data_IF_592761929421
#
_entry.id   IF_592761929421
#
_cell.length_a   1.000
_cell.length_b   1.000
_cell.length_c   1.000
_cell.angle_alpha   90.00
_cell.angle_beta   90.00
_cell.angle_gamma   90.00
#
_symmetry.space_group_name_H-M   'P 1'
#
loop_
_entity.id
_entity.type
_entity.pdbx_description
1 polymer ?
#
# COMPACT_ATOMS: atom_id res chain seq x y z
N UNK A 1 25.27 -18.50 -11.08
CA UNK A 1 24.92 -19.47 -11.77
C UNK A 1 26.08 -20.07 -12.77
N UNK A 2 26.04 -21.87 -12.15
CA UNK A 2 27.54 -22.04 -12.93
C UNK A 2 26.64 -23.69 -13.52
N UNK A 3 25.33 -23.90 -13.52
CA UNK A 3 24.79 -25.40 -13.45
C UNK A 3 23.56 -24.98 -13.95
N UNK A 4 22.96 -23.94 -13.83
CA UNK A 4 21.20 -23.65 -14.75
C UNK A 4 21.16 -23.48 -15.78
N UNK A 5 20.27 -24.58 -16.50
CA UNK A 5 20.21 -24.62 -17.93
C UNK A 5 19.13 -23.71 -18.47
N UNK A 6 18.15 -23.58 -17.30
CA UNK A 6 16.82 -23.01 -18.02
C UNK A 6 16.52 -21.59 -16.95
N UNK A 7 15.96 -20.78 -17.48
CA UNK A 7 15.32 -19.90 -16.93
C UNK A 7 14.61 -20.02 -15.59
N UNK A 8 13.54 -21.38 -15.48
CA UNK A 8 12.95 -21.94 -14.38
C UNK A 8 14.09 -22.35 -13.22
N UNK A 9 15.20 -22.80 -13.39
CA UNK A 9 15.95 -23.47 -12.47
C UNK A 9 17.00 -22.03 -12.13
N UNK A 10 16.73 -20.67 -12.84
CA UNK A 10 17.53 -19.96 -12.41
C UNK A 10 16.78 -18.91 -11.20
N UNK A 11 15.76 -18.74 -11.67
CA UNK A 11 14.37 -18.78 -10.79
C UNK A 11 14.36 -18.94 -9.48
N UNK A 12 13.99 -20.45 -9.58
CA UNK A 12 14.15 -20.99 -8.39
C UNK A 12 15.73 -21.16 -7.23
N UNK A 13 16.52 -21.54 -8.12
CA UNK A 13 17.90 -20.70 -7.09
C UNK A 13 17.23 -19.30 -6.20
N UNK A 14 17.11 -18.85 -7.13
CA UNK A 14 17.08 -17.17 -6.71
C UNK A 14 16.00 -17.42 -5.43
N UNK A 15 14.94 -18.17 -5.82
CA UNK A 15 14.05 -17.76 -4.82
C UNK A 15 14.02 -18.61 -3.18
N UNK A 16 14.99 -19.61 -3.38
CA UNK A 16 15.90 -20.26 -2.03
C UNK A 16 16.85 -19.04 -1.59
N UNK A 17 17.37 -17.81 -1.87
CA UNK A 17 18.17 -17.52 -1.54
C UNK A 17 17.43 -16.34 -1.21
N UNK A 18 15.95 -15.80 -1.54
CA UNK A 18 15.26 -14.41 -1.40
C UNK A 18 14.94 -15.05 0.06
N UNK A 19 14.26 -16.10 0.28
CA UNK A 19 13.53 -16.85 1.29
C UNK A 19 14.22 -16.37 2.17
N UNK A 20 15.56 -16.66 2.08
CA UNK A 20 16.30 -16.49 3.56
C UNK A 20 16.65 -15.12 4.08
N UNK A 21 16.45 -14.17 3.03
CA UNK A 21 16.53 -13.03 3.46
C UNK A 21 15.16 -12.20 3.64
N UNK A 22 13.79 -13.05 3.91
CA UNK A 22 12.46 -12.68 3.87
C UNK A 22 12.18 -11.81 2.98
N UNK A 23 12.65 -12.22 1.86
CA UNK A 23 12.35 -11.42 0.49
C UNK A 23 11.53 -12.46 -0.68
N UNK A 24 10.63 -11.89 -1.54
CA UNK A 24 10.30 -12.68 -2.71
C UNK A 24 10.03 -12.24 -3.87
N UNK A 25 10.45 -12.84 -4.82
CA UNK A 25 9.74 -11.96 -6.37
C UNK A 25 8.45 -11.51 -6.52
N UNK A 26 8.05 -10.36 -6.50
CA UNK A 26 6.97 -9.79 -7.59
C UNK A 26 6.83 -9.19 -9.02
N UNK A 27 8.04 -9.33 -9.43
CA UNK A 27 8.05 -9.23 -10.78
C UNK A 27 9.15 -9.97 -11.62
N UNK A 28 8.82 -10.62 -12.51
CA UNK A 28 9.79 -11.27 -13.53
C UNK A 28 9.79 -10.81 -14.90
N UNK A 29 11.15 -10.04 -15.60
CA UNK A 29 10.88 -9.73 -16.79
C UNK A 29 12.28 -10.68 -17.62
N UNK A 30 12.06 -10.93 -18.98
CA UNK A 30 12.80 -11.85 -20.01
C UNK A 30 13.01 -11.11 -21.08
N UNK A 31 14.12 -10.90 -21.18
CA UNK A 31 14.92 -10.14 -22.26
C UNK A 31 14.27 -8.64 -22.40
N UNK A 32 13.90 -7.57 -21.61
CA UNK A 32 12.89 -6.72 -21.31
C UNK A 32 11.42 -6.78 -21.37
N UNK A 33 11.08 -7.99 -21.49
CA UNK A 33 9.96 -8.28 -21.81
C UNK A 33 9.02 -8.87 -20.48
N UNK A 34 8.31 -8.50 -19.59
CA UNK A 34 7.37 -8.66 -18.32
C UNK A 34 6.44 -9.96 -18.64
N UNK A 35 7.03 -11.44 -17.99
CA UNK A 35 6.45 -12.15 -17.99
C UNK A 35 5.18 -12.34 -17.05
N UNK A 36 4.02 -12.43 -17.84
CA UNK A 36 2.64 -12.89 -16.79
C UNK A 36 2.70 -14.03 -16.70
N UNK A 37 1.59 -14.60 -15.19
CA UNK A 37 1.70 -15.58 -14.80
C UNK A 37 1.00 -16.83 -15.48
N UNK A 38 0.30 -16.26 -16.99
CA UNK A 38 -0.07 -17.58 -17.92
C UNK A 38 0.98 -17.91 -18.42
N UNK A 39 1.94 -16.64 -18.98
CA UNK A 39 3.33 -17.33 -19.60
C UNK A 39 4.50 -17.89 -19.22
N UNK A 40 4.40 -17.79 -17.70
CA UNK A 40 5.26 -18.21 -16.82
C UNK A 40 5.47 -19.74 -16.83
N UNK A 41 4.89 -20.91 -17.32
CA UNK A 41 5.80 -22.45 -17.83
C UNK A 41 6.43 -22.27 -18.97
N UNK A 42 6.09 -21.52 -20.12
CA UNK A 42 6.45 -21.35 -20.98
C UNK A 42 8.26 -20.54 -20.76
N UNK A 43 8.47 -19.45 -19.99
CA UNK A 43 8.82 -18.86 -20.19
C UNK A 43 10.09 -19.59 -19.07
N UNK A 44 10.19 -20.13 -17.88
CA UNK A 44 10.56 -21.21 -17.01
C UNK A 44 11.18 -22.16 -17.95
N UNK A 45 10.78 -22.80 -19.18
CA UNK A 45 11.63 -23.83 -20.40
C UNK A 45 12.56 -23.30 -20.99
N UNK A 46 12.46 -21.97 -20.94
CA UNK A 46 13.43 -21.11 -22.35
C UNK A 46 14.82 -21.30 -21.92
N UNK A 47 15.52 -21.92 -22.21
CA UNK A 47 17.06 -21.93 -22.47
C UNK A 47 17.76 -20.91 -22.22
N UNK A 48 18.68 -20.79 -21.15
CA UNK A 48 19.60 -20.00 -20.90
C UNK A 48 20.71 -19.78 -22.28
N UNK A 49 20.67 -18.53 -22.51
CA UNK A 49 22.03 -18.46 -23.77
C UNK A 49 22.72 -17.00 -23.11
N UNK A 50 23.97 -17.03 -24.35
CA UNK A 50 24.85 -15.87 -23.92
C UNK A 50 24.38 -14.26 -23.53
N UNK A 51 23.52 -14.36 -24.31
CA UNK A 51 22.48 -13.08 -24.38
C UNK A 51 21.08 -13.09 -23.57
N UNK A 52 20.66 -14.01 -22.37
CA UNK A 52 19.61 -14.05 -22.11
C UNK A 52 19.60 -12.90 -20.77
N UNK A 53 19.01 -12.40 -20.70
CA UNK A 53 18.67 -11.25 -19.54
C UNK A 53 17.64 -11.14 -19.01
N UNK A 54 17.77 -11.73 -17.47
CA UNK A 54 16.49 -12.25 -16.48
C UNK A 54 16.53 -10.59 -15.42
N UNK A 55 15.37 -9.88 -15.33
CA UNK A 55 15.49 -9.20 -14.05
C UNK A 55 14.08 -9.55 -13.37
N UNK A 56 14.51 -9.30 -11.97
CA UNK A 56 13.73 -9.91 -10.99
C UNK A 56 13.15 -8.38 -10.53
N UNK A 57 12.11 -8.20 -10.28
CA UNK A 57 11.79 -6.73 -8.85
C UNK A 57 11.35 -8.19 -8.02
N UNK A 58 11.84 -7.52 -6.87
CA UNK A 58 12.10 -8.24 -5.62
C UNK A 58 11.18 -7.65 -4.54
N UNK A 59 10.58 -8.19 -3.55
CA UNK A 59 10.05 -7.56 -2.47
C UNK A 59 10.51 -7.98 -0.71
N UNK A 60 11.15 -7.30 -0.32
CA UNK A 60 11.29 -7.98 1.47
C UNK A 60 10.50 -7.50 2.26
N UNK A 61 10.72 -8.32 3.03
CA UNK A 61 9.61 -7.93 4.58
C UNK A 61 10.21 -6.77 4.88
N UNK A 62 11.25 -6.32 4.69
CA UNK A 62 11.83 -4.90 5.28
C UNK A 62 11.09 -3.81 4.17
N UNK A 63 11.00 -4.06 2.96
CA UNK A 63 10.61 -2.81 2.34
C UNK A 63 8.91 -2.71 2.95
N UNK A 64 8.33 -3.94 3.42
CA UNK A 64 6.66 -3.65 3.34
C UNK A 64 6.79 -2.68 4.79
N UNK A 65 7.44 -3.47 6.09
CA UNK A 65 7.62 -2.84 7.34
C UNK A 65 7.84 -1.39 6.93
N UNK A 66 8.98 -0.98 6.23
CA UNK A 66 9.39 0.30 5.95
C UNK A 66 8.60 1.44 5.46
N UNK A 67 7.35 0.60 4.52
CA UNK A 67 6.35 1.62 3.53
C UNK A 67 4.76 1.57 4.64
N UNK A 68 4.85 0.61 5.75
CA UNK A 68 3.80 0.88 6.58
C UNK A 68 4.41 1.92 7.56
N UNK A 69 5.35 1.95 8.11
CA UNK A 69 5.87 3.03 8.30
C UNK A 69 5.40 4.50 8.18
N UNK A 70 6.25 4.61 6.77
CA UNK A 70 5.81 5.43 6.31
C UNK A 70 3.99 6.30 5.94
N UNK A 71 3.51 5.50 6.04
CA UNK A 71 1.63 5.13 5.50
C UNK A 71 1.46 5.82 7.71
N UNK A 72 2.13 5.25 8.30
CA UNK A 72 1.71 5.61 9.76
C UNK A 72 1.87 7.17 10.19
N UNK A 73 3.33 7.18 9.59
CA UNK A 73 3.54 9.12 9.93
C UNK A 73 2.62 9.57 9.20
N UNK A 74 2.11 9.43 7.46
CA UNK A 74 1.51 9.83 6.98
C UNK A 74 0.16 10.14 7.60
N UNK A 75 -0.45 9.28 7.89
CA UNK A 75 -1.79 9.36 8.20
C UNK A 75 -1.90 9.82 10.16
N UNK A 76 -0.82 9.62 10.75
CA UNK A 76 -0.61 11.00 11.95
C UNK A 76 -0.80 12.30 11.61
N UNK A 77 -0.07 12.63 10.30
CA UNK A 77 0.17 13.85 9.74
C UNK A 77 -1.33 14.39 9.30
N UNK A 78 -2.07 13.68 8.35
CA UNK A 78 -3.14 14.04 8.17
C UNK A 78 -4.38 14.16 9.03
N UNK A 79 -4.72 13.60 9.84
CA UNK A 79 -5.02 13.57 10.85
C UNK A 79 -5.29 14.77 11.65
N UNK A 80 -4.24 15.55 11.66
CA UNK A 80 -3.94 16.83 12.29
C UNK A 80 -4.77 17.52 11.45
N UNK A 81 -4.41 17.28 10.11
CA UNK A 81 -4.64 18.62 9.52
C UNK A 81 -5.86 18.52 8.72
N UNK A 82 -6.87 17.32 8.15
CA UNK A 82 -8.12 17.32 8.09
C UNK A 82 -9.02 18.12 8.45
N UNK A 83 -8.87 19.03 10.23
CA UNK A 83 -9.95 19.31 10.47
C UNK A 83 -9.80 21.13 10.30
N UNK A 84 -8.58 21.54 9.12
CA UNK A 84 -8.35 22.78 8.87
C UNK A 84 -9.10 22.63 7.65
N UNK A 85 -9.52 21.33 6.47
CA UNK A 85 -10.01 21.66 4.83
C UNK A 85 -11.60 22.37 5.45
N UNK A 86 -12.22 22.01 5.93
CA UNK A 86 -13.24 23.20 5.90
C UNK A 86 -13.18 24.67 6.48
N UNK A 87 -12.56 24.85 6.85
CA UNK A 87 -12.02 26.06 7.18
C UNK A 87 -11.19 26.98 6.00
N UNK A 88 -10.20 26.39 5.63
CA UNK A 88 -9.67 26.71 4.60
C UNK A 88 -10.67 26.83 3.25
N UNK A 89 -11.65 25.58 2.93
CA UNK A 89 -12.71 26.46 2.03
C UNK A 89 -13.50 27.82 2.46
N UNK A 90 -14.28 27.53 3.63
CA UNK A 90 -14.82 28.67 4.07
C UNK A 90 -13.99 29.95 4.15
N UNK A 91 -13.02 29.86 3.88
CA UNK A 91 -12.19 31.07 3.86
C UNK A 91 -11.07 31.62 2.14
N UNK A 92 -11.95 30.73 1.39
CA UNK A 92 -11.50 30.90 -0.05
C UNK A 92 -10.14 30.50 -0.51
N UNK A 93 -9.19 29.87 0.47
CA UNK A 93 -8.29 29.21 0.50
C UNK A 93 -8.40 27.65 -0.36
N UNK A 94 -8.82 27.28 -1.35
CA UNK A 94 -9.18 26.25 -2.35
C UNK A 94 -8.25 25.51 -2.52
N UNK A 95 -7.05 25.62 -2.28
CA UNK A 95 -5.96 25.51 -3.18
C UNK A 95 -4.95 24.64 -2.04
N UNK A 96 -5.43 25.19 -1.05
CA UNK A 96 -4.76 24.35 0.33
C UNK A 96 -5.35 23.40 0.74
N UNK A 97 -6.95 23.18 0.69
CA UNK A 97 -7.82 22.45 0.96
C UNK A 97 -7.56 21.29 0.51
N UNK A 98 -7.93 21.19 -1.34
CA UNK A 98 -7.54 20.37 -2.44
C UNK A 98 -6.11 19.55 -2.26
N UNK A 99 -4.85 20.30 -1.89
CA UNK A 99 -3.76 19.73 -1.75
C UNK A 99 -4.14 18.59 -0.63
N UNK A 100 -4.46 18.97 0.99
CA UNK A 100 -4.39 18.02 1.92
C UNK A 100 -5.79 17.02 1.49
N UNK A 101 -6.91 17.59 0.65
CA UNK A 101 -7.30 16.08 0.47
C UNK A 101 -6.48 14.99 -0.57
N UNK A 102 -5.97 15.74 -1.65
CA UNK A 102 -5.07 14.77 -2.45
C UNK A 102 -4.20 13.87 -2.18
N UNK A 103 -3.09 14.43 -0.62
CA UNK A 103 -2.61 14.18 0.22
C UNK A 103 -3.71 13.17 0.92
N UNK A 104 -4.42 12.95 0.87
CA UNK A 104 -5.83 12.44 1.93
C UNK A 104 -6.08 10.98 0.97
N UNK A 105 -6.32 11.12 -0.86
CA UNK A 105 -6.46 9.91 -1.33
C UNK A 105 -5.09 8.95 -1.49
N UNK A 106 -4.27 9.72 -1.98
CA UNK A 106 -2.89 9.30 -2.04
C UNK A 106 -2.20 8.45 -0.98
N UNK A 107 -2.47 8.47 0.34
CA UNK A 107 -2.14 8.21 1.12
C UNK A 107 -3.08 6.67 1.51
N UNK A 108 -4.42 6.78 1.69
CA UNK A 108 -5.25 5.69 1.41
C UNK A 108 -5.08 4.67 0.42
N UNK A 109 -4.72 5.12 -1.16
CA UNK A 109 -3.84 4.64 -1.55
C UNK A 109 -2.72 3.29 -1.51
N UNK A 110 -2.48 4.30 -1.65
CA UNK A 110 -0.52 3.80 -1.23
C UNK A 110 -0.45 2.66 0.24
N UNK A 111 -1.78 2.99 1.13
CA UNK A 111 -1.91 2.14 2.20
C UNK A 111 -2.41 0.98 1.55
N UNK A 112 -3.09 0.97 0.98
CA UNK A 112 -4.09 -0.37 0.13
C UNK A 112 -3.06 -1.22 -0.75
N UNK A 113 -2.42 -0.26 -0.95
CA UNK A 113 -1.65 -1.49 -1.91
C UNK A 113 -0.07 -1.89 -0.87
N UNK A 114 0.18 -1.21 -0.06
CA UNK A 114 1.24 -1.88 1.17
C UNK A 114 0.62 -2.59 1.93
N UNK A 115 -0.75 -2.57 2.00
CA UNK A 115 -1.22 -3.72 2.86
C UNK A 115 -1.72 -5.00 2.32
N UNK A 116 -2.00 -4.95 0.47
CA UNK A 116 -2.11 -6.08 -0.13
C UNK A 116 -0.46 -6.95 -0.59
N UNK A 117 0.33 -5.76 -0.58
CA UNK A 117 1.82 -6.37 -0.16
C UNK A 117 2.32 -7.38 0.43
N UNK A 118 1.58 -7.09 1.91
CA UNK A 118 1.95 -7.51 3.13
C UNK A 118 1.66 -8.89 3.26
N UNK A 119 0.25 -8.99 2.60
CA UNK A 119 -0.08 -10.58 2.64
C UNK A 119 0.71 -11.77 2.02
N UNK A 120 2.08 -11.11 1.64
CA UNK A 120 3.18 -12.17 1.09
C UNK A 120 3.73 -12.60 2.35
N UNK A 121 3.42 -11.72 3.16
CA UNK A 121 4.63 -11.86 4.58
C UNK A 121 3.24 -12.28 5.60
N UNK A 122 2.94 -13.49 5.66
CA UNK A 122 1.35 -13.32 7.01
C UNK A 122 1.80 -12.87 8.09
N UNK A 123 2.69 -13.17 8.56
CA UNK A 123 3.10 -12.59 10.23
C UNK A 123 3.13 -10.69 10.72
N UNK A 124 3.02 -9.80 9.08
CA UNK A 124 2.70 -8.75 9.22
C UNK A 124 1.49 -8.33 8.95
N UNK A 125 0.85 -9.06 7.71
CA UNK A 125 0.06 -8.62 7.43
C UNK A 125 -1.10 -9.01 8.97
N UNK A 126 -1.30 -9.80 9.32
CA UNK A 126 -2.05 -10.42 10.51
C UNK A 126 -1.46 -9.67 12.00
N UNK A 127 -0.61 -8.98 11.65
CA UNK A 127 -0.25 -7.96 12.81
C UNK A 127 -1.27 -6.78 12.65
N UNK A 128 -1.65 -6.34 11.41
CA UNK A 128 -2.42 -5.30 11.54
C UNK A 128 -3.70 -5.36 12.18
N UNK A 129 -4.14 -4.90 13.07
CA UNK A 129 -5.33 -4.97 13.34
C UNK A 129 -6.14 -3.26 13.81
N UNK A 130 -7.12 -3.07 13.18
CA UNK A 130 -7.52 -1.52 13.34
C UNK A 130 -8.61 -1.39 13.99
N UNK A 131 -8.92 -1.03 15.38
CA UNK A 131 -9.90 -1.53 16.12
C UNK A 131 -10.66 -2.29 16.82
N UNK A 132 -9.61 -3.69 16.41
CA UNK A 132 -10.01 -5.12 16.48
C UNK A 132 -10.54 -5.59 15.39
N UNK A 133 -10.63 -4.87 14.27
CA UNK A 133 -11.03 -5.62 12.71
C UNK A 133 -9.68 -5.87 12.08
N UNK A 134 -9.80 -6.33 10.86
CA UNK A 134 -9.28 -6.46 9.81
C UNK A 134 -9.23 -5.52 8.73
N UNK A 135 -7.61 -5.58 8.08
CA UNK A 135 -7.60 -3.66 7.11
C UNK A 135 -8.71 -4.20 6.07
N UNK A 136 -9.94 -5.42 5.70
CA UNK A 136 -10.43 -5.61 4.91
C UNK A 136 -12.16 -4.97 6.02
N UNK A 137 -12.01 -5.67 6.74
CA UNK A 137 -13.40 -4.96 7.75
C UNK A 137 -13.45 -3.56 7.77
N UNK A 138 -12.34 -3.40 8.07
CA UNK A 138 -12.24 -1.67 8.47
C UNK A 138 -12.43 -1.05 7.62
N UNK A 139 -12.24 -1.33 6.08
CA UNK A 139 -12.01 -0.34 5.59
C UNK A 139 -13.70 -0.48 4.48
N UNK A 140 -14.11 -1.52 4.45
CA UNK A 140 -15.85 -1.87 4.12
C UNK A 140 -16.45 -1.01 4.67
N UNK A 141 -16.37 -0.86 6.11
CA UNK A 141 -16.88 0.31 6.38
C UNK A 141 -16.44 1.73 6.67
N UNK A 142 -15.00 2.21 6.20
CA UNK A 142 -14.68 3.68 5.60
C UNK A 142 -15.19 4.19 4.94
N UNK A 143 -15.41 3.02 3.83
CA UNK A 143 -15.91 3.26 2.06
C UNK A 143 -17.20 4.30 2.31
N UNK A 144 -17.87 4.30 2.58
CA UNK A 144 -19.46 5.08 2.85
C UNK A 144 -18.96 5.93 2.90
N UNK A 145 -18.17 6.24 4.25
CA UNK A 145 -17.62 7.38 4.67
C UNK A 145 -17.00 8.30 4.20
N UNK A 146 -16.06 7.72 3.24
CA UNK A 146 -15.12 8.63 2.32
C UNK A 146 -16.32 9.35 1.13
N UNK A 147 -16.98 8.40 0.80
CA UNK A 147 -18.25 8.63 -0.16
C UNK A 147 -19.24 10.00 -0.14
N UNK A 148 -19.68 9.96 1.39
CA UNK A 148 -20.09 10.77 1.87
C UNK A 148 -19.62 12.34 2.02
N UNK A 149 -17.72 12.25 2.22
CA UNK A 149 -17.01 13.09 2.10
C UNK A 149 -16.78 14.19 0.78
N UNK A 150 -16.59 12.98 -0.57
CA UNK A 150 -17.01 13.36 -1.73
C UNK A 150 -17.91 14.09 -2.14
N UNK A 151 -19.24 13.66 -1.77
CA UNK A 151 -20.11 14.39 -2.15
C UNK A 151 -20.64 15.23 -1.44
N UNK A 152 -20.24 15.80 -0.09
CA UNK A 152 -20.33 16.88 0.87
C UNK A 152 -19.20 17.95 -0.35
N UNK A 153 -17.75 17.14 -0.49
CA UNK A 153 -17.09 18.34 -1.29
C UNK A 153 -17.61 18.81 -2.78
N UNK A 154 -18.40 18.11 -3.52
CA UNK A 154 -18.80 18.40 -4.90
C UNK A 154 -19.95 19.59 -4.75
N UNK A 155 -20.57 18.91 -3.69
CA UNK A 155 -21.79 19.91 -3.07
C UNK A 155 -21.47 21.57 -2.56
N UNK A 156 -20.32 21.12 -1.92
CA UNK A 156 -19.86 22.75 -1.19
C UNK A 156 -20.33 22.36 -0.46
N UNK A 157 -20.83 21.74 0.67
CA UNK A 157 -21.29 21.48 1.77
C UNK A 157 -20.54 21.68 2.58
N UNK A 158 -19.82 22.71 3.41
CA UNK A 158 -18.51 22.94 4.08
C UNK A 158 -19.11 22.39 5.38
N UNK A 159 -20.35 22.95 5.78
CA UNK A 159 -20.50 21.91 7.36
C UNK A 159 -20.08 20.29 7.43
N UNK A 160 -21.44 19.52 6.35
CA UNK A 160 -20.91 18.23 6.05
C UNK A 160 -19.62 17.58 6.53
N UNK A 161 -18.98 18.25 5.31
CA UNK A 161 -17.13 18.19 5.10
C UNK A 161 -16.70 18.89 6.02
N UNK A 162 -17.05 19.31 7.20
CA UNK A 162 -16.29 19.71 8.33
C UNK A 162 -16.75 18.52 9.57
N UNK A 163 -18.19 18.00 9.64
CA UNK A 163 -17.96 17.09 10.05
C UNK A 163 -17.35 15.80 9.99
N UNK A 164 -17.63 15.44 9.47
CA UNK A 164 -16.98 14.08 8.36
C UNK A 164 -15.11 13.83 8.44
N UNK A 165 -14.65 15.58 8.25
CA UNK A 165 -13.76 15.44 8.73
C UNK A 165 -12.96 15.24 10.32
N UNK A 166 -13.67 15.99 11.25
CA UNK A 166 -13.67 16.19 12.47
C UNK A 166 -13.64 14.87 12.89
N UNK A 167 -14.67 14.35 12.70
CA UNK A 167 -15.47 13.38 14.16
C UNK A 167 -15.21 11.87 13.31
N UNK A 168 -14.94 11.93 12.20
CA UNK A 168 -15.41 10.85 11.59
C UNK A 168 -14.10 9.79 10.82
N UNK A 169 -13.15 10.76 9.84
CA UNK A 169 -12.17 10.44 8.90
C UNK A 169 -10.90 10.73 9.74
N UNK A 170 -10.53 12.16 10.70
CA UNK A 170 -9.25 12.15 11.20
C UNK A 170 -9.33 11.26 12.59
N UNK A 171 -10.01 11.18 13.54
CA UNK A 171 -10.02 9.45 14.22
C UNK A 171 -9.68 8.27 13.67
N UNK A 172 -10.36 7.79 12.36
CA UNK A 172 -10.08 6.71 12.09
C UNK A 172 -8.64 6.33 11.55
N UNK A 173 -7.82 7.82 10.80
CA UNK A 173 -6.68 7.59 10.54
C UNK A 173 -5.75 7.61 11.70
N UNK A 174 -6.34 8.02 13.01
CA UNK A 174 -5.55 7.90 14.00
C UNK A 174 -5.51 6.40 14.09
N UNK A 175 -6.53 5.67 14.30
CA UNK A 175 -6.50 4.13 14.24
C UNK A 175 -5.83 3.67 13.44
N UNK A 176 -5.80 4.08 12.06
CA UNK A 176 -5.11 3.07 11.53
C UNK A 176 -3.28 3.34 11.62
N UNK A 177 -3.20 4.26 12.27
CA UNK A 177 -1.90 4.64 12.11
C UNK A 177 -0.87 4.10 13.89
N UNK A 178 -2.20 3.94 15.00
CA UNK A 178 -1.94 3.24 15.66
C UNK A 178 -2.03 1.71 15.70
N UNK A 179 -2.90 0.95 14.57
CA UNK A 179 -2.77 -0.31 14.63
C UNK A 179 -1.16 -0.63 13.65
N UNK A 180 -0.72 0.19 12.88
CA UNK A 180 0.55 -0.30 11.96
C UNK A 180 1.77 -0.22 13.38
N UNK A 181 1.59 0.83 14.65
CA UNK A 181 2.35 1.40 15.41
C UNK A 181 2.50 -0.21 16.41
N UNK A 182 1.44 -0.69 16.64
CA UNK A 182 1.44 -1.41 17.95
C UNK A 182 1.47 -2.98 17.12
N UNK A 183 1.11 -2.97 15.16
CA UNK A 183 1.69 -4.40 14.48
C UNK A 183 3.04 -4.58 14.17
N UNK A 184 3.74 -3.12 13.97
CA UNK A 184 4.75 -3.35 13.76
C UNK A 184 6.38 -3.40 15.16
N UNK A 185 5.76 -3.32 16.58
CA UNK A 185 5.94 -3.73 17.65
C UNK A 185 6.28 -4.71 18.11
N UNK A 186 5.23 -5.18 17.75
CA UNK A 186 5.29 -7.46 17.91
C UNK A 186 5.78 -8.26 16.96
#
# INVERSE_FOLDING_TARGET
LEDEKTVGEVLKSFEKEAEKSEATTIGIFLNGKKVLADDFDNASKTPIEENTKIELTVLSKQDVIDSLGKSKDKFSSLAKKLPEVPVALQGGKDKEANTVIAELAEAIDDFCHTAALSALFPEVYSSIVIDGKSVTEFFEEFAPIAADFEQSLETKDTVTSGDLCEYEIAPRLELIAKAIEDGLKK
#
